data_IF_307850819019
#
_entry.id   IF_307850819019
#
_cell.length_a   1.000
_cell.length_b   1.000
_cell.length_c   1.000
_cell.angle_alpha   90.00
_cell.angle_beta   90.00
_cell.angle_gamma   90.00
#
_symmetry.space_group_name_H-M   'P 1'
#
loop_
_entity.id
_entity.type
_entity.pdbx_description
1 polymer ?
#
# COMPACT_ATOMS: atom_id res chain seq x y z
N UNK A 1 -25.73 20.78 3.59
CA UNK A 1 -26.33 21.12 2.60
C UNK A 1 -25.12 21.81 1.11
N UNK A 2 -25.37 21.27 0.05
CA UNK A 2 -25.34 21.68 -0.83
C UNK A 2 -26.25 21.43 -2.01
N UNK A 3 -26.08 22.52 -2.99
CA UNK A 3 -27.28 21.47 -4.08
C UNK A 3 -26.43 21.68 -5.44
N UNK A 4 -26.11 20.40 -5.86
CA UNK A 4 -25.68 20.21 -6.56
C UNK A 4 -26.57 19.43 -8.46
N UNK A 5 -26.06 19.90 -9.21
CA UNK A 5 -26.91 19.52 -10.11
C UNK A 5 -26.16 18.39 -10.73
N UNK A 6 -27.30 17.15 -10.78
CA UNK A 6 -26.94 15.58 -11.14
C UNK A 6 -26.31 15.60 -12.48
N UNK A 7 -25.02 14.69 -13.01
CA UNK A 7 -24.72 15.38 -14.12
C UNK A 7 -25.57 14.15 -15.59
N UNK A 8 -26.22 13.14 -14.72
CA UNK A 8 -27.07 12.30 -15.37
C UNK A 8 -28.35 13.16 -15.53
N UNK A 9 -28.87 13.48 -14.91
CA UNK A 9 -30.61 14.08 -15.23
C UNK A 9 -30.74 15.66 -15.10
N UNK A 10 -29.78 16.57 -14.95
CA UNK A 10 -29.54 17.64 -14.80
C UNK A 10 -30.52 18.54 -13.69
N UNK A 11 -31.11 17.62 -13.29
CA UNK A 11 -31.90 18.01 -11.88
C UNK A 11 -31.04 18.64 -10.52
N UNK A 12 -31.31 19.13 -9.60
CA UNK A 12 -30.99 19.73 -8.59
C UNK A 12 -30.94 18.89 -7.25
N UNK A 13 -29.91 18.10 -6.92
CA UNK A 13 -29.76 17.53 -6.04
C UNK A 13 -29.40 17.87 -4.53
N UNK A 14 -30.10 18.06 -3.53
CA UNK A 14 -29.89 18.48 -1.73
C UNK A 14 -28.60 17.31 -1.41
N UNK A 15 -27.23 17.47 -1.51
CA UNK A 15 -26.81 16.61 -0.38
C UNK A 15 -26.66 17.52 0.94
N UNK A 16 -26.80 16.34 1.93
CA UNK A 16 -26.71 16.81 3.20
C UNK A 16 -25.49 16.75 4.06
N UNK A 17 -24.59 16.05 3.39
CA UNK A 17 -22.93 15.98 3.90
C UNK A 17 -22.04 16.46 2.41
N UNK A 18 -21.44 17.82 2.93
CA UNK A 18 -20.14 18.46 2.08
C UNK A 18 -19.06 17.84 1.99
N UNK A 19 -18.61 16.39 1.73
CA UNK A 19 -17.21 15.75 1.75
C UNK A 19 -17.57 14.98 0.29
N UNK A 20 -16.43 14.86 -0.44
CA UNK A 20 -16.44 14.03 -1.50
C UNK A 20 -16.84 12.66 -1.35
N UNK A 21 -17.21 12.21 -2.16
CA UNK A 21 -18.00 10.64 -2.08
C UNK A 21 -18.77 10.38 -3.42
N UNK A 22 -19.23 8.61 -3.41
CA UNK A 22 -20.23 8.55 -3.95
C UNK A 22 -21.26 8.62 -3.22
N UNK A 23 -22.40 9.50 -4.09
CA UNK A 23 -23.48 9.46 -3.32
C UNK A 23 -24.86 9.11 -4.84
N UNK A 24 -25.77 8.51 -4.29
CA UNK A 24 -27.09 7.78 -4.87
C UNK A 24 -27.77 9.15 -5.86
N UNK A 25 -28.39 9.68 -7.06
CA UNK A 25 -29.34 10.35 -7.40
C UNK A 25 -30.74 10.21 -6.75
N UNK A 26 -31.43 10.77 -6.06
CA UNK A 26 -32.55 10.27 -5.55
C UNK A 26 -33.71 10.63 -6.52
N UNK A 27 -33.54 11.23 -8.27
CA UNK A 27 -34.49 10.90 -9.44
C UNK A 27 -34.18 10.32 -10.58
N UNK A 28 -32.39 10.01 -10.14
CA UNK A 28 -32.53 8.65 -11.74
C UNK A 28 -32.14 7.51 -10.95
N UNK A 29 -31.93 7.65 -9.92
CA UNK A 29 -31.17 6.31 -8.76
C UNK A 29 -29.74 5.92 -9.67
N UNK A 30 -29.36 6.29 -10.18
CA UNK A 30 -27.47 6.41 -10.79
C UNK A 30 -26.65 7.08 -9.88
N UNK A 31 -25.55 6.33 -9.52
CA UNK A 31 -24.64 6.75 -8.40
C UNK A 31 -23.49 7.37 -9.34
N UNK A 32 -23.26 8.57 -8.37
CA UNK A 32 -22.64 9.96 -8.97
C UNK A 32 -21.05 10.57 -7.78
N UNK A 33 -20.49 10.59 -8.40
CA UNK A 33 -19.35 10.97 -8.26
C UNK A 33 -19.51 12.69 -7.51
N UNK A 34 -19.25 12.50 -6.49
CA UNK A 34 -18.83 14.43 -6.03
C UNK A 34 -18.38 14.26 -5.23
N UNK A 35 -17.16 15.74 -5.23
CA UNK A 35 -16.09 16.38 -5.06
C UNK A 35 -15.03 15.32 -5.85
N UNK A 36 -13.46 16.02 -5.26
CA UNK A 36 -12.06 15.27 -6.02
C UNK A 36 -11.96 14.23 -5.23
N UNK A 37 -12.41 13.05 -4.99
CA UNK A 37 -11.74 11.86 -4.81
C UNK A 37 -10.65 11.95 -5.29
N UNK A 38 -9.36 12.57 -4.65
CA UNK A 38 -7.57 12.00 -5.26
C UNK A 38 -7.76 10.68 -4.82
N UNK A 39 -7.89 10.38 -6.54
CA UNK A 39 -6.92 8.85 -6.44
C UNK A 39 -5.56 9.16 -6.16
N UNK A 40 -5.12 9.55 -5.05
CA UNK A 40 -4.06 9.64 -5.25
C UNK A 40 -3.75 8.48 -5.26
N UNK A 41 -2.93 8.03 -6.48
CA UNK A 41 -1.91 6.74 -6.55
C UNK A 41 -0.73 7.19 -5.91
N UNK A 42 -0.85 7.22 -3.98
CA UNK A 42 0.24 7.64 -3.60
C UNK A 42 1.44 7.47 -3.97
N UNK A 43 2.15 8.43 -4.14
CA UNK A 43 3.60 8.58 -4.74
C UNK A 43 4.65 7.66 -3.59
N UNK A 44 4.25 7.85 -2.35
CA UNK A 44 4.80 6.81 -1.20
C UNK A 44 4.63 5.11 -1.88
N UNK A 45 3.84 4.98 -2.08
CA UNK A 45 3.30 3.69 -2.77
C UNK A 45 4.02 3.16 -3.66
N UNK A 46 4.30 3.54 -4.82
CA UNK A 46 5.54 3.44 -6.18
C UNK A 46 6.57 3.70 -5.33
N UNK A 47 7.61 4.58 -4.51
CA UNK A 47 8.40 4.66 -4.92
C UNK A 47 8.91 3.65 -3.43
N UNK A 48 8.34 2.93 -2.83
CA UNK A 48 8.28 1.79 -2.06
C UNK A 48 8.56 0.67 -3.01
N UNK A 49 7.38 0.24 -4.24
CA UNK A 49 7.78 -0.69 -5.10
C UNK A 49 8.79 -0.90 -5.72
N UNK A 50 9.41 0.67 -6.30
CA UNK A 50 10.72 0.85 -7.06
C UNK A 50 12.15 0.65 -5.99
N UNK A 51 11.93 0.80 -4.79
CA UNK A 51 12.92 0.39 -3.94
C UNK A 51 13.40 -0.96 -3.92
N UNK A 52 11.91 -1.85 -3.61
CA UNK A 52 11.32 -3.05 -3.35
C UNK A 52 12.29 -3.86 -4.78
N UNK A 53 11.60 -3.71 -6.07
CA UNK A 53 11.88 -4.00 -7.28
C UNK A 53 13.26 -3.97 -7.43
N UNK A 54 13.96 -3.15 -7.04
CA UNK A 54 15.44 -2.41 -7.20
C UNK A 54 16.49 -3.25 -6.63
N UNK A 55 15.97 -3.19 -5.26
CA UNK A 55 17.03 -4.74 -4.76
C UNK A 55 16.86 -6.41 -4.96
N UNK A 56 15.09 -6.46 -5.69
CA UNK A 56 15.04 -8.08 -6.05
C UNK A 56 15.56 -8.24 -7.92
N UNK A 57 15.93 -7.29 -8.34
CA UNK A 57 16.24 -7.40 -9.57
C UNK A 57 17.90 -7.50 -9.33
N UNK A 58 18.57 -6.74 -8.44
CA UNK A 58 19.92 -7.15 -8.22
C UNK A 58 20.13 -8.82 -7.28
N UNK A 59 19.69 -8.84 -6.93
CA UNK A 59 19.56 -10.11 -6.15
C UNK A 59 19.31 -11.53 -7.44
N UNK A 60 18.36 -10.82 -8.28
CA UNK A 60 17.62 -12.23 -8.86
C UNK A 60 19.00 -12.22 -10.09
N UNK A 61 19.69 -10.59 -10.45
CA UNK A 61 20.65 -10.53 -11.48
C UNK A 61 22.31 -11.61 -10.85
N UNK A 62 22.32 -11.37 -9.38
CA UNK A 62 23.71 -11.63 -9.26
C UNK A 62 23.37 -13.49 -9.05
N UNK A 63 22.22 -13.94 -8.32
CA UNK A 63 21.70 -15.31 -8.80
C UNK A 63 21.96 -16.16 -9.57
N UNK A 64 21.36 -15.31 -11.21
CA UNK A 64 21.66 -15.72 -12.29
C UNK A 64 23.06 -16.28 -12.84
N UNK A 65 24.05 -15.01 -12.30
CA UNK A 65 25.50 -14.97 -13.02
C UNK A 65 26.16 -15.73 -11.79
N UNK A 66 25.84 -16.27 -10.80
CA UNK A 66 26.61 -17.04 -10.15
C UNK A 66 26.31 -18.63 -10.18
N UNK A 67 24.86 -18.89 -10.58
CA UNK A 67 24.38 -20.02 -10.97
C UNK A 67 25.21 -20.68 -11.80
N UNK A 68 25.53 -20.60 -12.98
CA UNK A 68 26.50 -21.43 -14.26
C UNK A 68 27.64 -22.00 -13.59
N UNK A 69 28.26 -20.60 -12.44
CA UNK A 69 29.70 -20.53 -11.97
C UNK A 69 29.80 -21.99 -10.79
N UNK A 70 28.74 -21.76 -10.03
CA UNK A 70 28.45 -22.80 -8.84
C UNK A 70 28.58 -24.29 -9.62
N UNK A 71 27.46 -24.56 -10.92
CA UNK A 71 26.98 -25.48 -11.69
C UNK A 71 28.81 -25.90 -11.91
N UNK A 72 29.77 -25.45 -12.60
CA UNK A 72 30.90 -25.87 -13.11
C UNK A 72 32.41 -26.50 -12.11
N UNK A 73 32.00 -25.60 -10.97
CA UNK A 73 32.51 -25.65 -9.64
C UNK A 73 31.75 -25.79 -8.09
N UNK A 74 31.77 -27.06 -7.88
CA UNK A 74 30.86 -27.85 -6.98
C UNK A 74 31.01 -27.45 -5.60
N UNK A 75 32.54 -27.02 -5.10
CA UNK A 75 32.71 -26.34 -3.96
C UNK A 75 32.19 -25.09 -3.54
N UNK A 76 31.15 -24.91 -4.58
CA UNK A 76 31.15 -22.95 -4.24
C UNK A 76 29.00 -23.12 -3.78
N UNK A 77 28.78 -24.31 -4.13
CA UNK A 77 27.15 -24.29 -3.59
C UNK A 77 26.87 -23.84 -2.31
N UNK A 78 27.39 -24.11 -1.75
CA UNK A 78 26.87 -23.57 -0.38
C UNK A 78 27.26 -22.01 0.01
N UNK A 79 27.93 -21.45 -0.59
CA UNK A 79 28.05 -19.86 -0.71
C UNK A 79 26.68 -19.22 -1.22
N UNK A 80 25.95 -20.10 -2.68
CA UNK A 80 25.14 -19.65 -2.97
C UNK A 80 23.51 -20.12 -2.29
N UNK A 81 23.70 -20.95 -2.17
CA UNK A 81 22.68 -21.25 -0.71
C UNK A 81 22.37 -19.89 0.17
N UNK A 82 23.51 -19.84 1.07
CA UNK A 82 23.59 -18.91 1.86
C UNK A 82 22.64 -17.77 1.56
N UNK A 83 23.68 -17.08 0.40
CA UNK A 83 23.05 -15.90 -0.69
C UNK A 83 21.33 -15.89 -0.72
N UNK A 84 20.95 -17.49 -0.87
CA UNK A 84 19.10 -16.57 -1.12
C UNK A 84 18.52 -17.06 -0.17
N UNK A 85 19.03 -17.60 1.25
CA UNK A 85 18.25 -17.53 2.80
C UNK A 85 17.92 -16.29 3.42
N UNK A 86 19.04 -15.53 3.12
CA UNK A 86 19.23 -14.21 3.49
C UNK A 86 18.00 -13.42 3.35
N UNK A 87 17.59 -12.86 1.96
CA UNK A 87 16.92 -12.11 1.54
C UNK A 87 15.38 -12.34 2.43
N UNK A 88 14.79 -14.07 2.63
CA UNK A 88 13.59 -14.21 2.67
C UNK A 88 13.86 -14.20 4.39
N UNK A 89 14.79 -14.39 5.18
CA UNK A 89 14.66 -13.80 6.32
C UNK A 89 14.62 -12.66 6.95
N UNK A 90 15.15 -11.71 5.84
CA UNK A 90 14.91 -10.34 6.19
C UNK A 90 13.63 -9.48 5.79
N UNK A 91 12.84 -10.10 4.87
CA UNK A 91 11.34 -10.07 4.46
C UNK A 91 10.27 -10.05 5.90
N UNK A 92 10.52 -11.27 6.60
CA UNK A 92 9.72 -11.57 7.44
C UNK A 92 10.16 -10.72 9.29
N UNK A 93 11.48 -10.32 9.14
CA UNK A 93 11.81 -9.41 10.35
C UNK A 93 10.98 -8.37 9.94
N UNK A 94 11.25 -7.19 8.78
CA UNK A 94 10.94 -5.94 8.03
C UNK A 94 9.10 -6.00 8.43
N UNK A 95 8.20 -6.71 8.23
CA UNK A 95 6.85 -6.94 8.22
C UNK A 95 6.36 -7.06 9.65
N UNK A 96 6.75 -7.80 10.28
CA UNK A 96 6.67 -8.16 11.73
C UNK A 96 7.03 -6.36 12.51
N UNK A 97 8.26 -5.73 11.78
CA UNK A 97 8.29 -4.35 12.53
C UNK A 97 6.81 -3.09 12.52
N UNK A 98 5.88 -3.21 10.67
CA UNK A 98 5.16 -2.64 10.97
C UNK A 98 3.98 -2.46 11.64
N UNK A 99 3.42 -3.82 11.80
CA UNK A 99 2.01 -4.11 12.58
C UNK A 99 2.40 -3.80 14.10
N UNK A 100 4.10 -3.70 14.66
CA UNK A 100 4.14 -2.84 15.90
C UNK A 100 4.08 -1.73 15.94
N UNK A 101 4.33 -0.86 14.58
CA UNK A 101 4.09 0.69 14.78
C UNK A 101 2.39 0.74 14.79
N UNK A 102 1.46 0.54 14.14
CA UNK A 102 0.37 0.57 14.12
C UNK A 102 -0.25 0.29 15.88
N UNK A 103 0.06 -0.89 16.65
CA UNK A 103 -0.29 -1.64 17.95
C UNK A 103 0.05 -0.12 19.18
N UNK A 104 1.06 0.71 18.33
CA UNK A 104 1.92 1.59 19.49
C UNK A 104 0.74 3.00 19.13
N UNK A 105 0.89 3.07 18.11
CA UNK A 105 -0.19 4.57 17.60
C UNK A 105 -1.80 4.00 18.58
N UNK A 106 -2.32 2.51 18.38
CA UNK A 106 -3.80 2.53 18.98
C UNK A 106 -3.63 2.47 20.40
N UNK A 107 -2.33 2.21 21.21
CA UNK A 107 -2.10 2.02 22.19
C UNK A 107 -1.79 3.83 23.05
N UNK A 108 -1.73 5.01 22.94
CA UNK A 108 -1.53 5.76 22.93
C UNK A 108 -2.70 6.36 22.45
N UNK A 109 -3.54 6.15 21.62
CA UNK A 109 -5.13 6.86 21.55
C UNK A 109 -6.00 5.79 22.78
N UNK A 110 -6.07 4.90 23.71
CA UNK A 110 -6.43 4.19 23.93
C UNK A 110 -5.88 4.91 25.35
N UNK A 111 -4.95 5.15 25.43
CA UNK A 111 -4.43 6.01 27.06
C UNK A 111 -4.97 7.43 26.93
N UNK A 112 -5.01 8.01 25.81
CA UNK A 112 -5.32 9.53 25.55
C UNK A 112 -6.78 9.50 26.00
N UNK A 113 -7.69 8.51 25.77
CA UNK A 113 -8.97 8.15 25.93
C UNK A 113 -9.14 8.14 27.47
N UNK A 114 -8.62 8.02 28.36
CA UNK A 114 -8.12 6.88 29.81
C UNK A 114 -8.13 8.90 30.41
N UNK A 115 -7.32 9.33 29.91
CA UNK A 115 -6.50 10.21 30.04
C UNK A 115 -7.83 11.76 30.72
N UNK A 116 -8.57 11.80 29.88
CA UNK A 116 -9.90 12.81 29.33
C UNK A 116 -11.46 11.95 29.82
N UNK A 117 -11.25 11.15 30.93
CA UNK A 117 -12.08 10.76 31.51
C UNK A 117 -12.03 10.48 33.17
#
# INVERSE_FOLDING_TARGET
MAVIQCPHCSLEVELDDGGPGLFDCPHCGEEFQWGEMDEEIDQNTLTWLDWAVSKIYLQVGILLLLFPVALFFPPFFPIFSVIMFVPIISWGYRRRRRQWRRSQDLAKEILREFELN
#
